data_IF_902884363407
#
_entry.id   IF_902884363407
#
_cell.length_a   1.000
_cell.length_b   1.000
_cell.length_c   1.000
_cell.angle_alpha   90.00
_cell.angle_beta   90.00
_cell.angle_gamma   90.00
#
_symmetry.space_group_name_H-M   'P 1'
#
loop_
_entity.id
_entity.type
_entity.pdbx_description
1 polymer ?
#
# COMPACT_ATOMS: atom_id res chain seq x y z
N UNK A 1 3.12 5.25 16.57
CA UNK A 1 3.94 4.99 15.31
C UNK A 1 3.62 5.15 14.15
N UNK A 2 3.37 5.81 13.08
CA UNK A 2 2.54 5.38 11.52
C UNK A 2 3.05 4.04 10.97
N UNK A 3 2.41 3.77 10.91
CA UNK A 3 2.09 2.30 10.54
C UNK A 3 1.25 2.03 9.18
N UNK A 4 1.48 1.51 7.78
CA UNK A 4 0.97 0.92 6.49
C UNK A 4 0.48 -0.05 6.25
N UNK A 5 -0.64 -0.25 5.89
CA UNK A 5 -1.31 -1.80 5.73
C UNK A 5 -0.73 -1.63 4.10
N UNK A 6 -0.02 -2.94 3.72
CA UNK A 6 -0.11 -3.71 2.26
C UNK A 6 -0.95 -4.62 1.92
N UNK A 7 -1.24 -4.02 0.50
CA UNK A 7 -2.10 -4.93 -0.36
C UNK A 7 -1.07 -5.34 -1.50
N UNK A 8 -1.55 -6.79 -1.77
CA UNK A 8 -1.02 -7.20 -2.97
C UNK A 8 -1.52 -7.79 -4.09
N UNK A 9 -1.37 -7.66 -5.41
CA UNK A 9 -2.17 -7.90 -6.30
C UNK A 9 -1.95 -9.23 -6.82
N UNK A 10 -3.04 -10.08 -7.21
CA UNK A 10 -2.55 -11.64 -7.24
C UNK A 10 -2.09 -11.54 -9.04
N UNK A 11 -2.81 -10.27 -9.67
CA UNK A 11 -2.80 -9.99 -11.27
C UNK A 11 -1.51 -9.27 -11.84
N UNK A 12 -1.02 -8.84 -10.42
CA UNK A 12 0.22 -7.94 -10.50
C UNK A 12 1.18 -8.06 -9.43
N UNK A 13 2.03 -9.13 -9.21
CA UNK A 13 2.68 -9.46 -7.97
C UNK A 13 3.87 -8.75 -8.04
N UNK A 14 4.31 -8.04 -9.24
CA UNK A 14 5.70 -6.90 -8.76
C UNK A 14 5.02 -5.35 -8.13
N UNK A 15 3.63 -5.98 -7.89
CA UNK A 15 3.15 -3.91 -7.28
C UNK A 15 2.45 -4.54 -6.32
N UNK A 16 3.23 -3.98 -5.07
CA UNK A 16 2.16 -3.98 -3.54
C UNK A 16 1.74 -2.10 -3.78
N UNK A 17 0.39 -2.06 -3.11
CA UNK A 17 0.02 -0.98 -2.71
C UNK A 17 -0.06 -0.74 -1.06
N UNK A 18 0.50 -0.03 -0.88
CA UNK A 18 0.73 0.70 0.46
C UNK A 18 -0.41 1.63 1.11
N UNK A 19 -1.43 1.69 2.41
CA UNK A 19 -2.27 2.48 2.61
C UNK A 19 -2.05 2.87 4.09
N UNK A 20 -2.09 3.67 4.67
CA UNK A 20 -2.07 3.99 6.32
C UNK A 20 -2.71 3.09 6.81
N UNK A 21 -2.55 2.41 7.59
CA UNK A 21 -2.99 1.68 8.73
C UNK A 21 -4.50 1.87 9.24
N UNK A 22 -5.24 0.84 8.84
CA UNK A 22 -6.89 0.81 9.00
C UNK A 22 -7.68 2.15 7.99
N UNK A 23 -7.02 2.12 7.18
CA UNK A 23 -7.46 3.25 6.14
C UNK A 23 -8.39 2.00 5.13
N UNK A 24 -9.47 2.09 4.57
CA UNK A 24 -9.88 1.59 3.64
C UNK A 24 -9.37 1.63 2.15
N UNK A 25 -9.14 0.84 1.56
CA UNK A 25 -8.79 0.41 0.30
C UNK A 25 -9.85 1.92 -0.49
N UNK A 26 -8.51 2.43 -1.09
CA UNK A 26 -9.42 3.73 -2.13
C UNK A 26 -9.69 2.96 -3.16
N UNK A 27 -10.90 4.15 -3.61
CA UNK A 27 -11.16 3.93 -5.14
C UNK A 27 -10.75 3.28 -6.17
N UNK A 28 -10.20 1.85 -6.10
CA UNK A 28 -9.57 1.65 -7.28
C UNK A 28 -10.37 0.82 -8.04
N UNK A 29 -10.50 0.48 -9.60
CA UNK A 29 -11.38 -0.17 -10.17
C UNK A 29 -10.69 -1.50 -10.19
N UNK A 30 -9.67 -2.04 -9.45
CA UNK A 30 -9.21 -3.52 -9.41
C UNK A 30 -9.60 -4.03 -7.42
N UNK A 31 -10.22 -3.25 -7.18
CA UNK A 31 -10.24 -3.35 -5.44
C UNK A 31 -10.19 -5.00 -5.14
N UNK A 32 -10.86 -5.68 -5.75
CA UNK A 32 -11.06 -6.84 -5.25
C UNK A 32 -10.15 -7.45 -5.70
N UNK A 33 -8.89 -7.00 -6.65
CA UNK A 33 -7.90 -7.61 -6.64
C UNK A 33 -6.64 -7.39 -5.68
N UNK A 34 -6.98 -6.30 -4.75
CA UNK A 34 -5.67 -6.48 -3.45
C UNK A 34 -6.07 -7.15 -2.56
N UNK A 35 -5.52 -8.11 -2.54
CA UNK A 35 -5.06 -9.04 -0.98
C UNK A 35 -4.01 -8.40 0.04
N UNK A 36 -4.72 -7.92 1.56
CA UNK A 36 -4.01 -7.90 2.42
C UNK A 36 -2.96 -9.04 2.39
N UNK A 37 -1.71 -8.32 2.54
CA UNK A 37 -0.34 -9.31 3.01
C UNK A 37 -0.20 -9.23 4.38
N UNK A 38 -0.19 -7.52 4.35
CA UNK A 38 0.33 -7.22 6.36
C UNK A 38 0.55 -6.22 6.50
N UNK A 39 0.68 -5.15 7.93
CA UNK A 39 0.97 -4.21 7.78
C UNK A 39 2.95 -4.10 8.64
N UNK A 40 3.26 -2.92 7.86
CA UNK A 40 4.23 -2.43 8.12
C UNK A 40 4.91 -1.46 9.10
N UNK A 41 6.05 -1.30 9.59
CA UNK A 41 5.84 -0.20 10.55
C UNK A 41 6.57 0.93 9.10
N UNK A 42 6.25 2.69 9.56
CA UNK A 42 6.59 3.60 8.97
C UNK A 42 8.49 3.52 8.48
N UNK A 43 9.18 3.12 9.30
CA UNK A 43 10.39 2.46 9.66
C UNK A 43 10.80 1.46 8.43
N UNK A 44 9.71 0.40 8.05
CA UNK A 44 10.01 -0.51 6.88
C UNK A 44 9.83 0.20 5.75
N UNK A 45 9.06 0.74 5.92
CA UNK A 45 8.35 1.78 4.10
C UNK A 45 9.68 2.63 3.67
N UNK A 46 9.66 2.57 2.76
CA UNK A 46 9.98 3.61 1.43
C UNK A 46 9.65 4.97 2.14
N UNK A 47 10.56 6.16 2.27
CA UNK A 47 9.97 7.58 2.13
C UNK A 47 9.05 8.01 0.97
N UNK A 48 9.81 7.50 -0.15
CA UNK A 48 9.07 7.61 -1.79
C UNK A 48 7.23 7.10 -1.53
N UNK A 49 7.08 6.30 -0.60
CA UNK A 49 5.99 5.58 -0.49
C UNK A 49 4.96 6.17 0.39
N UNK A 50 5.62 6.88 1.87
CA UNK A 50 5.16 7.07 2.41
C UNK A 50 4.18 8.39 2.33
N UNK A 51 5.37 9.51 1.40
CA UNK A 51 4.68 10.57 0.78
C UNK A 51 3.63 10.62 0.15
N UNK A 52 3.18 9.43 -0.66
CA UNK A 52 2.45 9.20 -1.90
C UNK A 52 1.43 8.72 -1.15
N UNK A 53 1.71 7.97 0.41
CA UNK A 53 0.04 7.93 1.07
C UNK A 53 -0.21 8.92 1.25
N UNK A 54 0.54 9.86 1.93
CA UNK A 54 0.29 11.34 2.65
C UNK A 54 -0.37 12.42 1.69
N UNK A 55 -0.03 12.21 0.46
CA UNK A 55 -0.43 12.94 -0.80
C UNK A 55 -1.63 12.85 -1.25
N UNK A 56 -2.12 10.91 -1.88
CA UNK A 56 -2.68 10.75 -2.65
C UNK A 56 -3.83 9.59 -1.51
N UNK A 57 -3.49 9.34 -0.15
CA UNK A 57 -4.21 8.05 0.60
C UNK A 57 -3.65 7.07 0.83
N UNK A 58 -3.08 6.94 -0.50
CA UNK A 58 -2.41 5.43 -0.88
C UNK A 58 -1.30 5.82 -1.47
N UNK A 59 -0.35 4.57 -1.86
CA UNK A 59 1.23 4.50 -2.69
C UNK A 59 1.11 3.15 -3.02
N UNK A 60 1.70 3.30 -4.83
CA UNK A 60 2.12 1.56 -5.10
C UNK A 60 3.86 2.20 -5.03
N UNK A 61 3.82 0.80 -4.58
CA UNK A 61 5.66 0.56 -5.01
C UNK A 61 5.83 -0.65 -5.40
N UNK A 62 7.12 -0.25 -6.55
CA UNK A 62 7.15 -1.61 -7.13
C UNK A 62 8.29 -2.64 -6.63
N UNK A 63 7.79 -3.78 -6.83
CA UNK A 63 8.94 -4.85 -5.80
C UNK A 63 9.44 -5.91 -6.55
N UNK A 64 9.92 -5.62 -7.93
CA UNK A 64 11.12 -5.83 -8.68
C UNK A 64 12.52 -5.61 -8.27
#
# INVERSE_FOLDING_TARGET
MEEYDLYINVKKPAIGLYVRKGADLPDLADKGDWMFDGSCAQDLVPSSVILGVKADGHAFRDMD
#
